data_IF_604365327681
#
_entry.id   IF_604365327681
#
_cell.length_a   1.000
_cell.length_b   1.000
_cell.length_c   1.000
_cell.angle_alpha   90.00
_cell.angle_beta   90.00
_cell.angle_gamma   90.00
#
_symmetry.space_group_name_H-M   'P 1'
#
loop_
_entity.id
_entity.type
_entity.pdbx_description
1 polymer ?
#
# COMPACT_ATOMS: atom_id res chain seq x y z
N UNK A 1 -30.55 -38.81 68.02
CA UNK A 1 -29.21 -38.47 68.06
C UNK A 1 -27.94 -38.06 66.80
N UNK A 2 -27.61 -37.00 66.75
CA UNK A 2 -26.72 -36.53 66.05
C UNK A 2 -26.05 -36.58 65.42
N UNK A 3 -25.43 -36.64 63.99
CA UNK A 3 -24.30 -36.93 63.34
C UNK A 3 -24.14 -36.44 62.35
N UNK A 4 -23.57 -34.84 62.50
CA UNK A 4 -23.06 -34.11 61.12
C UNK A 4 -21.85 -34.60 60.60
N UNK A 5 -22.10 -34.70 59.17
CA UNK A 5 -20.77 -34.93 58.67
C UNK A 5 -20.23 -33.52 57.88
N UNK A 6 -19.18 -33.65 58.22
CA UNK A 6 -18.17 -32.50 58.21
C UNK A 6 -17.56 -32.44 56.71
N UNK A 7 -17.64 -31.66 56.01
CA UNK A 7 -17.00 -31.50 54.70
C UNK A 7 -15.76 -31.56 55.46
N UNK A 8 -14.92 -32.13 53.85
CA UNK A 8 -13.04 -31.79 54.23
C UNK A 8 -12.92 -30.31 53.34
N UNK A 9 -11.61 -30.03 54.73
CA UNK A 9 -11.37 -28.53 53.88
C UNK A 9 -10.48 -28.75 52.98
N UNK A 10 -10.49 -28.15 51.45
CA UNK A 10 -9.72 -28.09 50.44
C UNK A 10 -8.09 -27.38 50.82
N UNK A 11 -7.40 -28.07 50.66
CA UNK A 11 -5.73 -27.45 50.77
C UNK A 11 -5.65 -26.19 49.54
N UNK A 12 -5.91 -25.17 49.85
CA UNK A 12 -4.93 -24.04 49.32
C UNK A 12 -3.73 -24.29 48.23
N UNK A 13 -2.74 -25.02 47.97
CA UNK A 13 -1.85 -25.31 47.50
C UNK A 13 -1.45 -25.50 46.42
N UNK A 14 -2.80 -26.36 45.47
CA UNK A 14 -2.69 -26.43 44.23
C UNK A 14 -3.31 -25.63 43.19
N UNK A 15 -3.30 -24.09 43.54
CA UNK A 15 -4.13 -23.19 42.38
C UNK A 15 -3.36 -22.02 42.24
N UNK A 16 -1.90 -22.68 41.78
CA UNK A 16 -0.75 -21.33 41.59
C UNK A 16 0.08 -21.97 40.57
N UNK A 17 -0.34 -23.09 39.60
CA UNK A 17 0.75 -24.11 38.68
C UNK A 17 -0.45 -23.93 37.63
N UNK A 18 -1.69 -23.88 37.55
CA UNK A 18 -1.95 -23.58 36.34
C UNK A 18 -2.53 -22.48 35.27
N UNK A 19 -2.44 -21.06 36.30
CA UNK A 19 -2.49 -19.66 35.83
C UNK A 19 -1.14 -19.16 34.97
N UNK A 20 0.00 -19.68 34.86
CA UNK A 20 1.23 -19.58 33.90
C UNK A 20 1.10 -20.30 32.77
N UNK A 21 0.20 -21.41 32.64
CA UNK A 21 0.60 -21.80 30.95
C UNK A 21 -0.70 -21.50 30.15
N UNK A 22 -1.61 -20.39 30.39
CA UNK A 22 -2.45 -19.96 29.66
C UNK A 22 -1.90 -18.40 29.08
N UNK A 23 -1.28 -17.78 29.71
CA UNK A 23 -1.15 -16.09 29.46
C UNK A 23 0.24 -16.04 28.09
N UNK A 24 0.61 -16.74 27.08
CA UNK A 24 1.22 -17.27 26.41
C UNK A 24 1.05 -17.70 25.04
N UNK A 25 -0.24 -18.15 25.17
CA UNK A 25 -0.64 -18.15 24.00
C UNK A 25 -1.91 -17.45 22.83
N UNK A 26 -2.19 -16.25 24.01
CA UNK A 26 -3.78 -15.63 23.81
C UNK A 26 -3.15 -14.43 22.63
N UNK A 27 -1.93 -14.14 22.33
CA UNK A 27 -1.45 -13.27 21.43
C UNK A 27 -1.12 -13.16 20.04
N UNK A 28 -1.63 -14.41 19.69
CA UNK A 28 -1.76 -15.20 18.18
C UNK A 28 -2.86 -15.24 17.87
N UNK A 29 -4.21 -15.21 18.60
CA UNK A 29 -5.48 -15.60 17.44
C UNK A 29 -6.73 -14.74 17.67
N UNK A 30 -6.44 -13.35 18.58
CA UNK A 30 -7.47 -12.50 18.03
C UNK A 30 -7.58 -11.54 16.85
N UNK A 31 -6.91 -11.82 15.99
CA UNK A 31 -6.80 -11.37 14.31
C UNK A 31 -8.04 -11.37 13.68
N UNK A 32 -9.03 -12.45 13.99
CA UNK A 32 -9.42 -13.09 12.90
C UNK A 32 -11.11 -12.38 12.54
N UNK A 33 -11.50 -11.39 13.49
CA UNK A 33 -13.13 -11.33 13.84
C UNK A 33 -13.53 -10.03 13.71
N UNK A 34 -12.56 -9.05 13.49
CA UNK A 34 -12.74 -7.19 13.44
C UNK A 34 -12.12 -6.67 12.77
N UNK A 35 -12.63 -6.30 11.68
CA UNK A 35 -11.98 -4.86 10.38
C UNK A 35 -12.00 -3.52 11.49
N UNK A 36 -11.24 -3.26 12.26
CA UNK A 36 -11.56 -1.90 12.95
C UNK A 36 -10.30 -1.27 12.70
N UNK A 37 -10.78 -0.60 11.40
CA UNK A 37 -9.97 0.51 11.17
C UNK A 37 -8.29 0.54 10.97
N UNK A 38 -8.05 0.11 10.25
CA UNK A 38 -7.15 0.43 8.80
C UNK A 38 -7.23 1.80 8.82
N UNK A 39 -6.33 2.78 9.54
CA UNK A 39 -6.35 4.50 9.08
C UNK A 39 -6.50 4.33 7.15
N UNK A 40 -7.24 5.46 6.65
CA UNK A 40 -7.10 5.85 5.59
C UNK A 40 -5.36 6.08 4.75
N UNK A 41 -4.58 5.92 5.98
CA UNK A 41 -3.45 7.06 5.54
C UNK A 41 -2.66 5.66 5.65
N UNK A 42 -2.63 4.23 5.76
CA UNK A 42 -2.13 3.36 6.25
C UNK A 42 -0.87 3.52 7.48
N UNK A 43 -1.19 4.68 7.95
CA UNK A 43 -0.04 5.09 8.84
C UNK A 43 0.21 3.26 10.23
N UNK A 44 -0.69 3.27 10.58
CA UNK A 44 -0.74 2.54 11.87
C UNK A 44 0.76 1.67 11.89
N UNK A 45 1.38 1.44 11.17
CA UNK A 45 2.59 0.38 11.20
C UNK A 45 4.16 0.97 10.93
N UNK A 46 4.41 2.20 10.88
CA UNK A 46 5.43 2.93 10.56
C UNK A 46 5.87 3.30 11.67
N UNK A 47 6.13 2.75 12.47
CA UNK A 47 7.23 3.00 13.90
C UNK A 47 8.31 2.27 13.48
N UNK A 48 9.77 2.13 13.86
CA UNK A 48 10.87 1.71 14.05
C UNK A 48 11.27 0.82 12.77
N UNK A 49 12.55 -0.41 13.43
CA UNK A 49 12.84 -1.19 12.54
C UNK A 49 12.96 -2.58 12.51
N UNK A 50 12.19 -3.51 11.78
CA UNK A 50 11.57 -4.69 12.73
C UNK A 50 12.42 -5.95 12.14
N UNK A 51 13.40 -6.63 12.60
CA UNK A 51 14.18 -7.78 11.83
C UNK A 51 12.97 -8.52 11.23
N UNK A 52 13.69 -9.39 10.02
CA UNK A 52 13.34 -10.68 9.57
C UNK A 52 14.38 -11.51 8.89
N UNK A 53 13.61 -12.22 8.30
CA UNK A 53 13.97 -13.45 8.04
C UNK A 53 14.49 -12.89 6.38
N UNK A 54 14.25 -11.80 5.74
CA UNK A 54 14.96 -11.11 4.56
C UNK A 54 15.55 -10.03 4.94
N UNK A 55 16.09 -9.41 6.52
CA UNK A 55 16.81 -8.90 6.29
C UNK A 55 15.93 -7.58 7.45
N UNK A 56 16.64 -6.47 7.85
CA UNK A 56 15.55 -5.72 8.77
C UNK A 56 14.55 -4.98 7.99
N UNK A 57 13.50 -4.39 8.36
CA UNK A 57 12.40 -3.96 7.46
C UNK A 57 12.28 -2.59 7.98
N UNK A 58 12.84 -1.73 7.34
CA UNK A 58 12.80 -0.09 8.11
C UNK A 58 11.12 0.71 7.95
N UNK A 59 11.12 1.97 7.95
CA UNK A 59 10.13 2.43 8.39
C UNK A 59 9.95 3.12 6.40
N UNK A 60 11.14 3.15 6.22
CA UNK A 60 11.38 3.79 4.40
C UNK A 60 11.01 2.43 3.60
N UNK A 61 11.22 1.21 3.60
CA UNK A 61 10.54 -0.07 3.30
C UNK A 61 8.94 0.06 3.47
N UNK A 62 8.43 0.10 3.97
CA UNK A 62 7.06 0.33 4.52
C UNK A 62 6.12 1.32 3.95
N UNK A 63 6.99 2.72 3.68
CA UNK A 63 6.26 3.95 2.97
C UNK A 63 6.51 3.43 1.94
N UNK A 64 7.12 2.69 0.79
CA UNK A 64 7.20 2.71 -0.27
C UNK A 64 5.95 1.94 -0.57
N UNK A 65 5.67 0.24 0.17
CA UNK A 65 4.27 -0.10 -0.53
C UNK A 65 3.24 0.55 -0.09
N UNK A 66 3.20 1.57 0.92
CA UNK A 66 1.89 2.09 0.80
C UNK A 66 1.68 3.28 -0.26
N UNK A 67 2.99 3.75 -0.59
CA UNK A 67 2.90 4.96 -1.50
C UNK A 67 2.57 4.18 -2.90
N UNK A 68 3.03 3.01 -3.31
CA UNK A 68 3.04 2.44 -4.62
C UNK A 68 1.81 1.80 -4.10
N UNK A 69 0.87 1.02 -3.16
CA UNK A 69 -1.01 0.79 -2.93
C UNK A 69 -1.31 2.26 -3.25
N UNK A 70 -1.00 3.29 -2.56
CA UNK A 70 -1.67 4.54 -2.53
C UNK A 70 -2.02 4.75 -4.48
N UNK A 71 -1.11 4.83 -4.65
CA UNK A 71 -0.47 5.03 -6.54
C UNK A 71 -1.86 4.42 -7.30
N UNK A 72 -2.10 2.61 -7.00
CA UNK A 72 -2.78 1.76 -7.40
C UNK A 72 -4.31 2.22 -7.47
N UNK A 73 -4.38 2.16 -6.20
CA UNK A 73 -5.48 2.96 -5.92
C UNK A 73 -6.47 3.67 -6.13
N UNK A 74 -5.63 4.96 -7.23
CA UNK A 74 -6.51 6.21 -8.06
C UNK A 74 -5.75 5.95 -9.12
N UNK A 75 -4.81 5.69 -9.95
CA UNK A 75 -4.43 4.99 -11.29
C UNK A 75 -4.95 3.88 -12.06
N UNK A 76 -5.98 2.94 -11.18
CA UNK A 76 -6.66 2.20 -11.98
C UNK A 76 -8.03 2.57 -12.47
N UNK A 77 -8.79 3.24 -11.11
CA UNK A 77 -9.57 4.03 -11.69
C UNK A 77 -9.42 5.51 -12.89
N UNK A 78 -8.79 6.12 -12.54
CA UNK A 78 -8.34 6.85 -13.83
C UNK A 78 -7.72 7.13 -14.91
N UNK A 79 -7.14 5.73 -15.46
CA UNK A 79 -6.91 4.82 -16.39
C UNK A 79 -8.29 4.00 -17.29
N UNK A 80 -9.03 3.64 -16.42
CA UNK A 80 -10.09 3.38 -16.95
C UNK A 80 -11.43 4.57 -17.38
N UNK A 81 -11.10 5.30 -16.46
CA UNK A 81 -11.54 7.10 -17.33
C UNK A 81 -11.49 7.25 -17.90
N UNK A 82 -9.89 7.32 -18.62
CA UNK A 82 -9.14 8.08 -19.48
C UNK A 82 -9.50 7.33 -20.92
N UNK A 83 -9.57 5.45 -20.91
CA UNK A 83 -10.01 4.69 -21.95
C UNK A 83 -11.55 5.58 -22.64
N UNK A 84 -12.19 5.56 -21.55
CA UNK A 84 -13.86 6.17 -22.24
C UNK A 84 -13.74 7.85 -22.35
N UNK A 85 -12.64 9.08 -22.15
CA UNK A 85 -13.39 10.13 -22.01
C UNK A 85 -12.03 11.26 -22.79
N UNK A 86 -10.82 10.37 -22.27
CA UNK A 86 -9.73 11.03 -23.19
C UNK A 86 -10.09 11.27 -24.99
N UNK A 87 -9.88 12.71 -24.99
CA UNK A 87 -10.04 13.35 -26.67
C UNK A 87 -8.60 12.33 -27.67
N UNK A 88 -7.96 12.69 -26.98
CA UNK A 88 -5.85 12.00 -27.91
C UNK A 88 -6.41 10.79 -28.03
N UNK A 89 -6.51 9.98 -29.24
CA UNK A 89 -6.09 8.44 -29.01
C UNK A 89 -4.62 7.92 -28.52
N UNK A 90 -3.92 9.03 -29.15
CA UNK A 90 -2.54 8.88 -27.80
C UNK A 90 -2.84 8.31 -26.34
N UNK A 91 -3.48 9.23 -25.77
CA UNK A 91 -4.08 9.50 -24.58
C UNK A 91 -4.67 8.72 -23.89
N UNK A 92 -5.69 7.94 -24.57
CA UNK A 92 -6.25 6.48 -25.00
C UNK A 92 -5.40 5.42 -24.47
N UNK A 93 -4.45 5.27 -25.63
CA UNK A 93 -3.83 4.19 -25.58
C UNK A 93 -2.70 3.95 -24.47
N UNK A 94 -2.45 5.37 -23.99
CA UNK A 94 -1.26 5.38 -23.02
C UNK A 94 -2.46 5.06 -21.09
N UNK A 95 -3.77 4.97 -21.52
CA UNK A 95 -4.03 5.13 -19.89
C UNK A 95 -4.85 3.84 -19.60
N UNK A 96 -4.79 2.84 -21.56
CA UNK A 96 -5.00 1.63 -20.96
C UNK A 96 -3.63 0.67 -20.75
N UNK A 97 -2.76 1.06 -20.93
CA UNK A 97 -1.50 0.36 -20.59
C UNK A 97 -1.19 0.95 -19.06
N UNK A 98 -0.82 1.99 -18.68
CA UNK A 98 -0.88 2.32 -17.31
C UNK A 98 -1.80 1.45 -16.36
N UNK A 99 -3.29 1.79 -16.63
CA UNK A 99 -4.50 0.33 -16.08
C UNK A 99 -4.00 -0.44 -15.80
N UNK A 100 -3.77 -1.06 -17.17
CA UNK A 100 -3.29 -2.86 -16.64
C UNK A 100 -1.97 -3.13 -16.01
N UNK A 101 -0.93 -1.97 -16.55
CA UNK A 101 0.22 -2.24 -16.01
C UNK A 101 -0.20 -1.58 -13.96
N UNK A 102 -1.13 -0.57 -13.23
CA UNK A 102 -1.04 -0.39 -12.07
C UNK A 102 -1.72 -1.70 -11.40
N UNK A 103 -3.01 -2.50 -12.19
CA UNK A 103 -3.37 -3.75 -11.68
C UNK A 103 -2.23 -5.13 -11.21
N UNK A 104 -1.50 -5.18 -12.12
CA UNK A 104 -0.30 -5.79 -12.25
C UNK A 104 0.64 -5.53 -10.62
N UNK A 105 0.80 -4.47 -10.99
CA UNK A 105 1.86 -3.72 -9.67
C UNK A 105 1.12 -3.72 -8.25
N UNK A 106 -0.31 -3.38 -8.48
CA UNK A 106 -1.27 -3.17 -7.22
C UNK A 106 -1.21 -5.14 -6.44
N UNK A 107 -1.58 -5.76 -7.30
CA UNK A 107 -1.67 -7.60 -7.11
C UNK A 107 -0.28 -7.43 -6.43
N UNK A 108 1.14 -7.40 -6.68
CA UNK A 108 2.47 -7.63 -6.51
C UNK A 108 2.95 -6.41 -5.14
N UNK A 109 2.21 -5.73 -4.90
CA UNK A 109 2.21 -4.76 -3.79
C UNK A 109 1.63 -5.54 -2.53
N UNK A 110 0.52 -5.76 -3.10
CA UNK A 110 -0.05 -6.87 -1.79
C UNK A 110 -0.02 -7.66 -1.58
N UNK A 111 0.56 -8.93 -2.40
CA UNK A 111 1.49 -10.09 -1.75
C UNK A 111 2.91 -9.77 -1.30
N UNK A 112 3.39 -9.00 -1.53
CA UNK A 112 4.64 -8.56 -0.97
C UNK A 112 4.44 -7.59 0.25
N UNK A 113 3.53 -7.05 0.58
CA UNK A 113 3.08 -6.59 2.13
C UNK A 113 2.69 -7.51 2.52
N UNK A 114 1.58 -8.91 2.40
CA UNK A 114 1.52 -9.45 3.30
C UNK A 114 2.60 -10.49 3.36
N UNK A 115 3.55 -10.63 2.74
CA UNK A 115 4.37 -11.53 2.71
C UNK A 115 5.43 -11.08 4.12
N UNK A 116 5.50 -9.56 4.18
CA UNK A 116 6.12 -9.18 5.68
C UNK A 116 5.10 -8.66 6.43
N UNK A 117 4.14 -9.17 6.90
CA UNK A 117 3.06 -8.28 7.77
C UNK A 117 2.78 -7.24 7.64
N UNK A 118 2.92 -6.32 6.64
CA UNK A 118 2.81 -5.16 6.47
C UNK A 118 1.29 -4.54 6.03
N UNK A 119 0.74 -3.94 7.03
CA UNK A 119 -0.88 -2.94 6.26
C UNK A 119 -0.50 -1.97 5.30
N UNK A 120 -1.28 -2.44 4.20
CA UNK A 120 -1.40 -1.18 3.00
C UNK A 120 -2.89 -0.60 3.24
N UNK A 121 -2.85 0.60 2.86
CA UNK A 121 -4.28 1.29 2.79
C UNK A 121 -5.05 0.86 1.42
N UNK A 122 -6.47 0.85 1.95
CA UNK A 122 -7.47 0.00 1.09
C UNK A 122 -8.48 1.49 0.30
N UNK A 123 -7.92 2.44 0.53
CA UNK A 123 -8.58 3.53 -0.47
C UNK A 123 -7.58 5.33 -0.78
N UNK A 124 -7.98 5.44 -1.57
CA UNK A 124 -7.02 6.15 -2.20
C UNK A 124 -6.65 7.15 -0.80
N UNK A 125 -6.00 8.25 -0.83
CA UNK A 125 -6.04 9.35 -0.09
C UNK A 125 -6.94 10.89 -0.07
N UNK A 126 -6.99 11.57 0.58
CA UNK A 126 -7.53 12.67 0.25
C UNK A 126 -7.28 13.60 -0.32
N UNK A 127 -6.02 13.40 -0.83
CA UNK A 127 -5.58 13.90 -2.27
C UNK A 127 -5.78 13.18 -3.83
N UNK A 128 -5.72 12.27 -3.63
CA UNK A 128 -5.97 11.84 -4.83
C UNK A 128 -7.10 11.05 -5.12
N UNK A 129 -8.04 11.21 -4.20
CA UNK A 129 -9.67 11.78 -4.48
C UNK A 129 -10.20 12.84 -5.10
N UNK A 130 -9.68 13.59 -5.09
CA UNK A 130 -9.63 15.11 -5.32
C UNK A 130 -9.34 15.35 -6.60
N UNK A 131 -8.09 14.50 -6.82
CA UNK A 131 -7.41 14.32 -8.50
C UNK A 131 -8.34 14.03 -9.11
N UNK A 132 -8.84 12.09 -8.98
CA UNK A 132 -10.16 12.00 -9.87
C UNK A 132 -11.14 12.71 -9.64
N UNK A 133 -11.79 13.57 -8.96
CA UNK A 133 -12.77 14.35 -8.64
C UNK A 133 -12.22 15.88 -9.94
N UNK A 134 -11.10 16.24 -9.98
CA UNK A 134 -10.71 17.07 -10.72
C UNK A 134 -10.39 16.77 -12.19
N UNK A 135 -10.14 15.38 -12.56
CA UNK A 135 -9.93 14.91 -14.33
C UNK A 135 -11.62 14.46 -14.49
N UNK A 136 -12.82 14.71 -13.23
CA UNK A 136 -13.98 14.07 -13.54
C UNK A 136 -14.68 15.19 -14.33
N UNK A 137 -14.40 16.56 -13.76
CA UNK A 137 -15.16 17.93 -14.14
C UNK A 137 -13.91 18.66 -15.20
N UNK A 138 -13.48 17.67 -15.90
CA UNK A 138 -12.56 17.90 -17.36
C UNK A 138 -12.77 17.52 -18.28
N UNK A 139 -12.80 18.21 -19.44
CA UNK A 139 -13.51 17.63 -21.20
C UNK A 139 -12.77 17.62 -21.88
N UNK A 140 -12.24 17.16 -22.74
CA UNK A 140 -11.70 17.44 -24.22
C UNK A 140 -9.84 17.55 -23.98
N UNK A 141 -9.00 18.65 -24.80
CA UNK A 141 -7.79 18.81 -24.37
C UNK A 141 -7.38 19.09 -23.07
N UNK A 142 -8.40 19.99 -22.39
CA UNK A 142 -8.40 19.87 -21.15
C UNK A 142 -8.12 18.26 -19.87
N UNK A 143 -9.00 17.79 -20.42
CA UNK A 143 -9.24 16.22 -19.72
C UNK A 143 -7.89 15.63 -19.90
N UNK A 144 -7.57 15.32 -20.85
CA UNK A 144 -6.33 14.75 -21.52
C UNK A 144 -4.84 15.52 -20.80
N UNK A 145 -4.55 16.82 -20.75
CA UNK A 145 -4.05 17.38 -20.63
C UNK A 145 -3.80 17.23 -18.58
N UNK A 146 -5.18 17.67 -18.17
CA UNK A 146 -4.82 17.07 -16.46
C UNK A 146 -4.23 15.90 -16.71
N UNK A 147 -5.20 14.64 -16.93
CA UNK A 147 -4.68 13.11 -16.70
C UNK A 147 -2.88 12.60 -16.78
N UNK A 148 -2.65 13.44 -17.98
CA UNK A 148 -0.85 12.70 -18.32
C UNK A 148 0.08 14.15 -17.45
N UNK A 149 -0.60 15.40 -17.01
CA UNK A 149 0.20 16.14 -15.97
C UNK A 149 0.07 15.13 -14.13
N UNK A 150 -0.95 15.48 -13.85
CA UNK A 150 -1.17 14.37 -12.28
C UNK A 150 -0.20 13.42 -12.38
N UNK A 151 -0.94 12.07 -13.51
CA UNK A 151 0.24 10.74 -13.44
C UNK A 151 1.55 11.26 -13.56
N UNK A 152 2.24 11.94 -14.66
CA UNK A 152 4.18 12.64 -14.46
C UNK A 152 4.38 12.65 -12.84
N UNK A 153 3.44 13.79 -12.48
CA UNK A 153 3.70 14.23 -11.53
C UNK A 153 3.69 13.60 -10.43
N UNK A 154 2.75 12.24 -10.18
CA UNK A 154 2.70 11.30 -8.88
C UNK A 154 3.84 10.58 -9.22
N UNK A 155 3.82 10.16 -10.38
CA UNK A 155 5.29 9.00 -10.72
C UNK A 155 6.79 9.73 -10.21
N UNK A 156 6.82 11.10 -10.90
CA UNK A 156 8.36 11.70 -10.08
C UNK A 156 8.26 11.87 -8.48
N UNK A 157 7.22 11.78 -7.68
CA UNK A 157 7.14 11.64 -6.44
C UNK A 157 7.91 10.16 -5.88
N UNK A 158 6.54 9.10 -6.63
CA UNK A 158 7.24 8.15 -6.08
C UNK A 158 8.49 7.56 -6.69
N UNK A 159 8.87 7.92 -7.91
CA UNK A 159 10.55 7.88 -8.17
C UNK A 159 11.29 7.94 -7.25
N UNK A 160 11.27 9.19 -6.54
CA UNK A 160 12.27 9.54 -5.88
C UNK A 160 12.07 8.54 -4.41
N UNK A 161 11.03 8.29 -3.94
CA UNK A 161 10.81 7.07 -2.80
C UNK A 161 11.54 5.69 -3.74
N UNK A 162 11.50 5.34 -4.22
CA UNK A 162 12.13 3.85 -5.05
C UNK A 162 13.51 3.74 -4.79
N UNK A 163 13.94 4.84 -5.94
CA UNK A 163 15.66 5.20 -5.44
C UNK A 163 15.77 5.16 -4.38
N UNK A 164 15.49 5.96 -3.02
CA UNK A 164 15.58 6.23 -1.85
C UNK A 164 15.81 4.68 -0.91
N UNK A 165 14.82 3.71 -1.57
CA UNK A 165 14.53 2.58 -1.11
C UNK A 165 15.62 1.43 -1.28
N UNK A 166 15.95 1.86 -2.68
CA UNK A 166 16.73 1.08 -3.58
C UNK A 166 18.39 1.22 -3.03
N UNK A 167 18.47 2.24 -2.65
CA UNK A 167 20.12 2.93 -2.05
C UNK A 167 20.26 2.15 -0.73
N UNK A 168 19.14 2.32 0.32
CA UNK A 168 18.83 2.42 1.63
C UNK A 168 18.37 0.72 2.15
N UNK A 169 17.40 0.60 1.12
CA UNK A 169 17.29 -1.21 1.73
C UNK A 169 18.01 -2.38 1.80
N UNK A 170 18.19 -2.54 2.83
CA UNK A 170 18.90 -4.23 3.41
C UNK A 170 17.86 -5.31 3.11
N UNK A 171 16.88 -4.92 3.78
CA UNK A 171 15.74 -6.09 2.95
C UNK A 171 15.69 -6.50 1.75
N UNK A 172 15.90 -8.00 1.40
CA UNK A 172 15.71 -8.14 0.04
C UNK A 172 14.73 -8.27 -0.91
N UNK A 173 13.35 -8.71 -0.05
CA UNK A 173 12.16 -8.49 -0.44
C UNK A 173 11.65 -7.72 -1.03
N UNK A 174 12.08 -6.12 -0.12
CA UNK A 174 12.34 -4.91 -0.55
C UNK A 174 12.93 -4.38 -1.49
N UNK A 175 14.24 -4.51 -1.53
CA UNK A 175 14.56 -4.29 -2.80
C UNK A 175 14.38 -5.42 -4.42
N UNK A 176 13.91 -6.38 -4.46
CA UNK A 176 13.18 -6.66 -5.69
C UNK A 176 12.32 -6.40 -5.74
N UNK A 177 11.24 -6.01 -4.71
CA UNK A 177 9.74 -5.03 -5.02
C UNK A 177 10.20 -3.53 -5.65
N UNK A 178 11.59 -3.30 -5.12
CA UNK A 178 12.08 -1.82 -5.79
C UNK A 178 12.51 -1.90 -7.41
N UNK A 179 12.87 -2.43 -7.40
CA UNK A 179 13.62 -3.05 -9.21
C UNK A 179 12.14 -3.18 -9.97
N UNK A 180 11.23 -3.71 -9.38
CA UNK A 180 10.16 -4.14 -10.46
C UNK A 180 9.39 -2.76 -10.06
N UNK A 181 8.86 -2.19 -9.20
CA UNK A 181 8.11 -0.93 -9.43
C UNK A 181 9.02 -0.13 -9.97
N UNK A 182 10.53 0.37 -10.26
CA UNK A 182 11.06 1.22 -10.91
C UNK A 182 10.95 1.13 -12.39
N UNK A 183 10.89 -0.21 -12.42
CA UNK A 183 10.42 -0.51 -14.11
C UNK A 183 8.96 -0.15 -14.50
N UNK A 184 7.88 -0.19 -13.83
CA UNK A 184 6.49 0.30 -14.39
C UNK A 184 7.01 1.57 -14.48
N UNK A 185 7.46 2.70 -13.21
CA UNK A 185 7.50 4.17 -13.01
C UNK A 185 8.14 4.85 -14.41
N UNK A 186 9.51 3.92 -14.82
CA UNK A 186 9.81 4.67 -15.39
C UNK A 186 9.18 4.30 -16.89
N UNK A 187 8.79 3.03 -17.33
CA UNK A 187 7.59 3.22 -18.41
C UNK A 187 6.61 4.12 -18.24
N UNK A 188 6.08 4.20 -17.53
CA UNK A 188 4.83 5.11 -17.59
C UNK A 188 5.11 6.79 -17.40
N UNK A 189 6.39 7.23 -16.91
CA UNK A 189 6.83 8.45 -17.55
C UNK A 189 6.87 8.60 -18.86
N UNK A 190 7.93 7.47 -19.66
CA UNK A 190 8.08 7.58 -20.86
C UNK A 190 6.82 7.47 -21.70
N UNK A 191 6.09 6.71 -21.07
CA UNK A 191 4.50 6.61 -22.05
C UNK A 191 3.65 8.10 -21.65
N UNK A 192 3.63 8.67 -20.49
CA UNK A 192 2.90 10.24 -20.30
C UNK A 192 3.88 11.18 -21.36
N UNK A 193 4.99 10.72 -21.55
CA UNK A 193 5.69 11.98 -22.01
C UNK A 193 5.53 11.63 -23.21
N UNK A 194 5.63 10.36 -23.91
CA UNK A 194 5.18 10.34 -25.57
C UNK A 194 3.62 11.37 -26.03
N UNK A 195 3.03 11.29 -24.87
CA UNK A 195 1.51 12.09 -25.48
C UNK A 195 2.02 13.43 -25.76
N UNK A 196 2.87 13.75 -25.60
CA UNK A 196 3.23 15.30 -26.13
C UNK A 196 3.12 16.32 -25.22
N UNK A 197 2.24 16.34 -24.27
CA UNK A 197 1.53 17.24 -23.21
C UNK A 197 2.30 17.11 -22.22
N UNK A 198 3.17 16.70 -22.28
CA UNK A 198 4.36 16.95 -21.07
C UNK A 198 5.22 18.30 -21.25
N UNK A 199 5.25 19.60 -20.47
CA UNK A 199 6.31 20.22 -21.09
C UNK A 199 7.03 20.11 -20.68
N UNK A 200 8.59 20.60 -20.92
CA UNK A 200 9.91 20.70 -20.51
C UNK A 200 9.84 21.29 -19.44
N UNK A 201 9.40 22.28 -19.06
CA UNK A 201 9.23 22.73 -17.51
C UNK A 201 8.30 22.44 -16.03
N UNK A 202 8.03 20.94 -17.04
CA UNK A 202 7.52 20.07 -15.82
C UNK A 202 8.42 18.90 -15.87
N UNK A 203 9.43 18.98 -15.97
CA UNK A 203 10.57 17.66 -15.71
C UNK A 203 11.64 17.98 -15.07
N UNK A 204 11.69 19.63 -14.56
CA UNK A 204 12.53 19.96 -13.50
C UNK A 204 11.85 20.26 -12.32
#
# INVERSE_FOLDING_TARGET
MAGARRLPRLRKGRLLLVLAAVAAVGAAFAVVLNPVGVPASGAANLGGTVQTKWGPLSTLDRQLLVKVRQAGLWEIPAGQQAQQRARAPRVRQVAEIIWQQHVQLDADTRATAEKLGVLVPNEPSGSQKSWLREMSGKFGGDYDKTFVLRLRAAHGQVFAVIAKVRAQSENSVIRAFAERAMKFVNTHMSLLESTGLVPRRALH
#
